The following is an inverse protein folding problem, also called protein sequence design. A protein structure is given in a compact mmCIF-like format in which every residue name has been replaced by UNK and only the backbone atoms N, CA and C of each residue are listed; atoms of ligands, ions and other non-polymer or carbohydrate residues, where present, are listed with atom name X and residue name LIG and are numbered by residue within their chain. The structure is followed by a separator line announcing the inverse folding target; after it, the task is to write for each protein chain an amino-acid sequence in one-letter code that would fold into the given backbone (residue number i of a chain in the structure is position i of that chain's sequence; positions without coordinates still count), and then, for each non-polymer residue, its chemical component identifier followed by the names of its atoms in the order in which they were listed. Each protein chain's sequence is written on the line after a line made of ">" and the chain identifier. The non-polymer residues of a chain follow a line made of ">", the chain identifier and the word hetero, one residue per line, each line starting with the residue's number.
data_IF_517807259576
#
_entry.id   IF_517807259576
#
_cell.length_a   1.000
_cell.length_b   1.000
_cell.length_c   1.000
_cell.angle_alpha   90.00
_cell.angle_beta   90.00
_cell.angle_gamma   90.00
#
_symmetry.space_group_name_H-M   'P 1'
#
loop_
_entity.id
_entity.type
_entity.pdbx_description
1 polymer ?
#
# COMPACT_ATOMS: atom_id res chain seq x y z
N UNK A 1 8.75 -8.11 18.03
CA UNK A 1 10.00 -8.77 16.67
C UNK A 1 10.73 -6.95 16.52
N UNK A 2 12.27 -7.52 16.51
CA UNK A 2 13.05 -6.51 16.39
C UNK A 2 13.20 -5.76 14.78
N UNK A 3 13.31 -5.15 14.92
CA UNK A 3 13.17 -3.60 13.37
C UNK A 3 14.74 -4.16 12.88
N UNK A 4 15.15 -4.96 12.04
CA UNK A 4 16.36 -4.61 11.10
C UNK A 4 16.15 -5.07 9.60
N UNK A 5 17.18 -4.62 9.00
CA UNK A 5 16.68 -4.77 7.38
C UNK A 5 16.52 -5.64 6.97
N UNK A 6 16.92 -7.01 7.39
CA UNK A 6 16.10 -7.79 6.56
C UNK A 6 14.81 -8.49 7.24
N UNK A 7 14.27 -8.19 8.29
CA UNK A 7 13.07 -8.34 8.44
C UNK A 7 12.10 -6.90 7.71
N UNK A 8 12.43 -6.28 7.33
CA UNK A 8 11.99 -4.86 6.82
C UNK A 8 11.86 -5.42 5.31
N UNK A 9 12.86 -5.80 5.09
CA UNK A 9 12.57 -7.16 3.34
C UNK A 9 11.98 -7.86 3.27
N UNK A 10 11.76 -8.62 4.44
CA UNK A 10 10.66 -9.59 4.29
C UNK A 10 9.34 -9.58 4.54
N UNK A 11 9.00 -8.24 4.82
CA UNK A 11 7.61 -7.54 4.62
C UNK A 11 7.46 -7.03 3.87
N UNK A 12 8.58 -6.29 3.00
CA UNK A 12 8.37 -5.65 1.44
C UNK A 12 7.75 -7.25 0.50
N UNK A 13 8.36 -7.92 0.32
CA UNK A 13 8.44 -9.34 -0.28
C UNK A 13 6.72 -9.86 0.09
N UNK A 14 6.32 -9.41 1.18
CA UNK A 14 4.87 -9.91 1.61
C UNK A 14 3.68 -8.96 1.43
N UNK A 15 4.26 -7.53 1.04
CA UNK A 15 3.16 -6.54 0.50
C UNK A 15 3.02 -6.76 -1.02
N UNK A 16 1.85 -5.92 -1.19
CA UNK A 16 1.39 -4.98 -2.63
C UNK A 16 1.96 -3.80 -2.75
N UNK A 17 3.10 -3.78 -3.83
CA UNK A 17 3.68 -2.49 -4.71
C UNK A 17 2.72 -1.49 -4.70
N UNK A 18 1.29 -1.87 -5.34
CA UNK A 18 0.43 -0.77 -5.70
C UNK A 18 -0.91 -0.52 -4.53
N UNK A 19 -0.83 -1.34 -3.40
CA UNK A 19 -2.48 -0.96 -2.53
C UNK A 19 -1.74 -1.21 -1.30
N UNK A 20 -0.07 -1.67 -1.23
CA UNK A 20 0.19 -1.87 -0.07
C UNK A 20 -0.81 -2.83 1.18
N UNK A 21 -1.70 -4.06 0.53
CA UNK A 21 -2.00 -5.69 1.53
C UNK A 21 -1.05 -6.62 1.10
N UNK A 22 -1.55 -7.43 1.99
CA UNK A 22 -0.89 -8.99 1.69
C UNK A 22 -1.01 -9.01 0.38
N UNK A 23 0.59 -9.64 -0.26
CA UNK A 23 0.30 -9.92 -2.02
C UNK A 23 -0.59 -11.32 -1.77
N UNK A 24 -0.36 -12.24 -0.70
CA UNK A 24 -1.30 -13.62 -0.63
C UNK A 24 -2.38 -13.65 0.57
N UNK A 25 -3.64 -13.77 0.44
CA UNK A 25 -4.45 -13.80 1.43
C UNK A 25 -4.00 -15.50 2.08
N UNK A 26 -4.51 -15.82 3.24
CA UNK A 26 -4.59 -17.56 4.34
C UNK A 26 -4.58 -18.52 3.21
N UNK A 27 -6.12 -18.20 2.59
CA UNK A 27 -6.24 -19.39 1.51
C UNK A 27 -5.41 -19.49 0.43
N UNK A 28 -4.79 -18.30 -0.07
CA UNK A 28 -3.79 -19.01 -1.41
C UNK A 28 -2.38 -19.18 -0.53
N UNK A 29 -2.22 -18.64 0.25
CA UNK A 29 -0.82 -19.22 1.13
C UNK A 29 -1.34 -20.92 0.92
N UNK A 30 -1.93 -21.56 1.53
CA UNK A 30 -2.69 -22.82 1.88
C UNK A 30 -2.69 -23.42 0.55
N UNK A 31 -2.67 -22.73 -0.76
CA UNK A 31 -2.80 -23.53 -2.01
C UNK A 31 -1.68 -23.28 -2.59
N UNK A 32 -0.46 -23.02 -1.99
CA UNK A 32 0.68 -22.63 -2.69
C UNK A 32 0.28 -21.73 -3.96
N UNK A 33 -0.01 -20.92 -3.70
CA UNK A 33 -0.40 -19.82 -4.69
C UNK A 33 0.72 -18.67 -4.83
N UNK A 34 1.53 -18.69 -6.29
CA UNK A 34 2.44 -17.83 -6.38
C UNK A 34 2.05 -16.74 -6.24
N UNK A 35 3.56 -15.47 -5.65
CA UNK A 35 3.33 -14.24 -5.68
C UNK A 35 3.48 -13.56 -7.42
N UNK A 36 2.87 -12.62 -7.76
CA UNK A 36 2.96 -12.11 -9.04
C UNK A 36 3.97 -10.77 -9.14
N UNK A 37 5.36 -11.41 -9.59
CA UNK A 37 6.66 -9.75 -10.05
C UNK A 37 5.92 -8.90 -10.36
N UNK A 38 6.47 -7.62 -9.88
CA UNK A 38 6.03 -6.67 -10.79
C UNK A 38 6.68 -6.37 -12.02
N UNK A 39 7.44 -6.80 -11.92
CA UNK A 39 8.60 -6.77 -13.33
C UNK A 39 8.07 -6.93 -14.74
N UNK A 40 7.15 -8.23 -14.29
CA UNK A 40 6.72 -9.08 -15.28
C UNK A 40 5.37 -7.92 -15.80
N UNK A 41 4.76 -6.82 -15.46
CA UNK A 41 3.80 -5.80 -15.51
C UNK A 41 4.19 -4.84 -15.66
N UNK A 42 5.54 -4.33 -16.30
CA UNK A 42 5.70 -3.33 -15.81
C UNK A 42 5.12 -2.23 -16.66
N UNK A 43 4.90 -2.25 -18.18
CA UNK A 43 4.16 -1.28 -18.66
C UNK A 43 2.81 -1.68 -18.29
N UNK A 44 1.93 -2.51 -17.90
CA UNK A 44 0.19 -2.22 -17.40
C UNK A 44 0.77 -1.82 -16.06
N UNK A 45 1.71 -1.90 -15.20
CA UNK A 45 1.10 -0.98 -13.87
C UNK A 45 1.27 0.37 -14.51
N UNK A 46 2.11 0.74 -15.65
CA UNK A 46 2.66 2.18 -15.70
C UNK A 46 1.00 2.81 -16.17
N UNK A 47 0.94 1.96 -16.81
CA UNK A 47 -0.90 2.54 -17.90
C UNK A 47 -1.96 2.75 -17.12
N UNK A 48 -1.90 1.62 -15.73
CA UNK A 48 -3.39 1.43 -14.97
C UNK A 48 -2.61 2.74 -13.94
N UNK A 49 -1.75 2.23 -13.13
CA UNK A 49 -1.74 2.65 -11.63
C UNK A 49 -0.74 4.56 -11.47
N UNK A 50 -0.35 4.54 -13.07
CA UNK A 50 0.97 5.57 -13.09
C UNK A 50 1.66 5.60 -12.60
N UNK A 51 2.31 4.00 -12.24
CA UNK A 51 3.42 4.22 -11.23
C UNK A 51 4.95 3.24 -12.22
N UNK A 52 5.80 4.16 -12.04
CA UNK A 52 6.89 2.92 -12.85
C UNK A 52 7.67 2.27 -11.49
N UNK A 53 7.72 0.87 -12.01
CA UNK A 53 8.33 -0.03 -11.52
C UNK A 53 9.95 -0.09 -11.38
N UNK A 54 10.81 0.80 -12.63
CA UNK A 54 11.62 0.24 -12.98
C UNK A 54 12.71 0.67 -12.08
N UNK A 55 12.63 1.78 -11.51
CA UNK A 55 13.28 2.28 -10.48
C UNK A 55 12.67 2.01 -8.84
N UNK A 56 12.30 0.76 -8.84
CA UNK A 56 12.34 0.51 -7.33
C UNK A 56 13.37 -0.20 -7.04
N UNK A 57 13.91 0.37 -5.74
CA UNK A 57 14.71 -0.36 -5.02
C UNK A 57 14.33 -1.20 -3.78
N UNK A 58 14.99 -2.57 -3.76
CA UNK A 58 15.41 -3.70 -3.06
C UNK A 58 14.90 -3.42 -1.87
N UNK A 59 15.29 -2.42 -1.07
CA UNK A 59 15.00 -2.36 0.15
C UNK A 59 14.02 -1.16 0.64
N UNK A 60 13.45 -1.00 -0.19
CA UNK A 60 12.29 0.06 -0.21
C UNK A 60 11.13 -0.17 -0.92
N UNK A 61 11.01 -0.67 -2.17
CA UNK A 61 9.69 -1.36 -2.81
C UNK A 61 9.54 -2.66 -2.69
N UNK A 62 7.88 -2.83 -2.20
CA UNK A 62 7.89 -4.07 -2.58
C UNK A 62 7.88 -4.58 -4.22
N UNK A 63 8.29 -5.90 -4.60
CA UNK A 63 8.54 -6.64 -5.72
C UNK A 63 7.16 -7.52 -6.47
N UNK A 64 6.23 -7.33 -5.63
CA UNK A 64 5.06 -7.96 -6.25
C UNK A 64 3.90 -7.44 -5.68
N UNK A 65 2.79 -7.79 -6.80
CA UNK A 65 1.28 -7.17 -6.68
C UNK A 65 0.43 -8.73 -6.63
N UNK A 66 -0.57 -8.38 -5.47
CA UNK A 66 -1.72 -8.95 -5.34
C UNK A 66 -2.64 -9.02 -6.25
N UNK A 67 -3.33 -10.31 -6.14
CA UNK A 67 -4.29 -11.12 -7.29
C UNK A 67 -5.12 -10.04 -7.43
N UNK A 68 -5.68 -9.12 -6.58
CA UNK A 68 -6.96 -8.28 -6.91
C UNK A 68 -6.23 -6.95 -7.75
N UNK A 69 -4.83 -6.20 -7.20
CA UNK A 69 -4.37 -5.42 -8.49
C UNK A 69 -4.02 -5.79 -10.08
N UNK A 70 -3.74 -7.67 -10.07
CA UNK A 70 -4.14 -8.22 -11.27
C UNK A 70 -4.97 -7.88 -12.08
N UNK A 71 -6.33 -8.46 -11.36
CA UNK A 71 -7.49 -8.13 -11.68
C UNK A 71 -8.02 -6.60 -12.29
N UNK A 72 -7.74 -5.70 -11.59
CA UNK A 72 -7.84 -4.50 -11.84
C UNK A 72 -7.10 -4.22 -13.39
N UNK A 73 -5.78 -4.75 -13.95
CA UNK A 73 -5.03 -4.37 -15.03
C UNK A 73 -6.00 -5.49 -15.85
N UNK A 74 -6.28 -6.55 -15.86
CA UNK A 74 -7.15 -7.06 -16.53
C UNK A 74 -8.88 -6.57 -16.84
N UNK A 75 -9.35 -5.81 -16.34
CA UNK A 75 -10.59 -5.01 -16.36
C UNK A 75 -10.80 -3.87 -17.00
N UNK A 76 -9.60 -3.16 -16.35
CA UNK A 76 -9.46 -1.65 -17.51
C UNK A 76 -9.46 -2.16 -18.75
N UNK A 77 -8.23 -3.65 -19.20
CA UNK A 77 -7.55 -3.55 -20.63
C UNK A 77 -9.12 -3.97 -21.28
N UNK A 78 -9.76 -4.70 -20.24
CA UNK A 78 -10.82 -5.25 -21.06
C UNK A 78 -12.31 -4.32 -21.67
N UNK A 79 -12.66 -3.66 -20.32
CA UNK A 79 -13.83 -3.05 -20.44
C UNK A 79 -13.49 -1.73 -20.07
N UNK A 80 -12.68 -0.76 -20.34
CA UNK A 80 -12.04 0.37 -20.44
C UNK A 80 -13.23 1.56 -18.97
N UNK A 81 -13.00 1.05 -17.92
CA UNK A 81 -13.52 2.06 -16.90
C UNK A 81 -13.18 3.09 -16.46
N UNK A 82 -13.32 4.09 -16.83
CA UNK A 82 -12.99 5.25 -16.26
C UNK A 82 -12.64 5.77 -14.79
N UNK A 83 -13.81 4.90 -14.06
CA UNK A 83 -14.06 5.09 -12.66
C UNK A 83 -13.04 4.27 -11.97
N UNK A 84 -12.63 2.97 -12.95
CA UNK A 84 -12.13 1.69 -12.06
C UNK A 84 -10.92 2.35 -12.13
N UNK A 85 -10.55 3.28 -13.52
CA UNK A 85 -9.11 3.87 -13.78
C UNK A 85 -8.57 4.64 -12.69
N UNK A 86 -9.56 5.63 -12.52
CA UNK A 86 -9.22 6.70 -11.48
C UNK A 86 -8.90 6.12 -9.98
N UNK A 87 -9.68 5.24 -9.32
CA UNK A 87 -9.50 4.71 -8.34
C UNK A 87 -8.02 4.00 -8.30
N UNK A 88 -7.85 3.63 -8.99
CA UNK A 88 -6.60 2.30 -8.98
C UNK A 88 -5.48 3.31 -9.01
N UNK A 89 -5.42 4.12 -9.82
CA UNK A 89 -4.39 5.60 -9.73
C UNK A 89 -4.23 6.38 -8.41
N UNK A 90 -5.21 6.86 -7.79
CA UNK A 90 -5.55 7.38 -6.27
C UNK A 90 -5.15 6.51 -5.58
N UNK A 91 -5.53 5.31 -5.30
CA UNK A 91 -5.23 4.12 -4.38
C UNK A 91 -3.41 4.12 -4.67
N UNK A 92 -2.52 4.13 -5.97
CA UNK A 92 -1.19 3.45 -6.30
C UNK A 92 -0.49 4.84 -5.60
N UNK A 93 -0.77 6.29 -5.81
CA UNK A 93 -0.86 7.23 -5.81
C UNK A 93 -0.53 7.60 -4.16
N UNK A 94 -1.66 7.12 -3.01
CA UNK A 94 -1.04 7.15 -1.76
C UNK A 94 -0.16 5.95 -1.25
N UNK A 95 -0.67 5.37 -1.95
CA UNK A 95 0.49 3.85 -1.65
C UNK A 95 1.90 4.29 -1.60
N UNK A 96 2.24 4.82 -2.64
CA UNK A 96 3.77 4.95 -2.91
C UNK A 96 4.67 5.83 -2.45
N UNK A 97 3.40 7.21 -1.64
CA UNK A 97 4.29 7.94 -0.49
C UNK A 97 4.87 7.26 0.94
N UNK A 98 4.19 5.66 0.87
CA UNK A 98 4.88 4.97 2.07
C UNK A 98 5.89 4.18 1.74
N UNK A 99 6.50 3.95 1.02
CA UNK A 99 7.53 3.27 0.55
C UNK A 99 8.90 4.02 1.08
N UNK A 100 9.56 3.48 2.45
CA UNK A 100 10.50 4.11 2.72
C UNK A 100 11.91 3.27 2.76
N UNK A 101 13.01 4.23 2.71
CA UNK A 101 14.40 3.07 3.29
C UNK A 101 14.17 2.48 4.59
N UNK A 102 14.79 1.36 5.24
CA UNK A 102 14.79 0.95 6.63
C UNK A 102 15.72 1.78 7.73
N UNK A 103 15.26 2.29 8.15
CA UNK A 103 16.08 2.91 9.20
C UNK A 103 16.13 2.25 10.60
N UNK A 104 17.25 1.77 10.51
CA UNK A 104 17.38 1.10 12.00
C UNK A 104 17.43 1.57 13.37
N UNK A 105 17.28 2.58 13.58
CA UNK A 105 17.26 3.56 14.79
C UNK A 105 15.85 3.70 15.20
N UNK A 106 14.82 3.69 14.71
CA UNK A 106 13.59 3.55 14.50
C UNK A 106 12.95 1.83 15.10
N UNK A 107 11.87 2.08 16.02
CA UNK A 107 10.82 1.34 16.54
C UNK A 107 10.48 0.81 14.96
N UNK A 108 10.31 -0.87 15.07
CA UNK A 108 8.63 -1.59 14.11
C UNK A 108 7.13 -0.62 14.16
N UNK A 109 7.19 -0.23 15.14
CA UNK A 109 5.81 0.51 15.63
C UNK A 109 6.25 1.79 14.78
N UNK A 110 7.30 2.39 14.18
CA UNK A 110 7.18 4.10 13.80
C UNK A 110 7.62 3.81 12.05
N UNK A 111 8.41 2.64 11.99
CA UNK A 111 8.66 2.60 10.19
C UNK A 111 7.88 2.01 9.84
N UNK A 112 7.23 2.94 9.02
CA UNK A 112 5.82 3.41 8.20
C UNK A 112 5.06 1.53 7.21
N UNK A 113 6.66 0.92 6.75
CA UNK A 113 6.57 -0.38 6.17
C UNK A 113 5.81 -1.00 7.25
N UNK A 114 6.82 -1.14 8.27
CA UNK A 114 6.13 -2.44 9.58
C UNK A 114 5.00 -2.12 10.03
N UNK A 115 4.80 -1.12 10.26
CA UNK A 115 3.44 -0.56 10.54
C UNK A 115 2.19 -1.04 9.38
N UNK A 116 2.60 -0.67 8.04
CA UNK A 116 1.11 -0.92 7.66
C UNK A 116 1.42 -2.98 7.23
N UNK A 117 2.23 -3.39 7.14
CA UNK A 117 2.41 -4.44 7.57
C UNK A 117 1.73 -5.42 8.69
N UNK A 118 1.81 -4.39 9.57
CA UNK A 118 0.80 -4.86 10.74
C UNK A 118 -0.49 -4.85 10.65
N UNK A 119 -0.83 -3.65 10.12
CA UNK A 119 -2.39 -3.47 9.71
C UNK A 119 -2.94 -3.59 8.21
N UNK A 120 -2.14 -4.45 7.79
CA UNK A 120 -2.37 -5.35 6.13
C UNK A 120 -2.99 -6.94 7.12
N UNK A 121 -4.28 -6.84 7.35
CA UNK A 121 -5.01 -7.99 8.17
C UNK A 121 -4.94 -9.15 7.16
N UNK A 122 -4.33 -10.44 7.26
CA UNK A 122 -4.72 -11.82 6.79
C UNK A 122 -6.03 -12.50 6.35
N UNK A 123 -7.44 -11.17 5.97
CA UNK A 123 -8.54 -12.15 6.56
C UNK A 123 -9.59 -11.00 5.79
N UNK A 124 -10.43 -10.97 5.34
CA UNK A 124 -11.54 -10.21 5.02
C UNK A 124 -12.10 -9.42 6.21
N UNK A 125 -11.90 -7.92 5.94
CA UNK A 125 -12.67 -6.67 7.10
C UNK A 125 -11.91 -5.77 6.65
N UNK A 126 -11.77 -5.05 5.90
CA UNK A 126 -11.68 -3.60 6.17
C UNK A 126 -13.39 -2.72 6.45
N UNK A 127 -13.82 -3.84 7.55
CA UNK A 127 -15.13 -3.09 7.87
C UNK A 127 -14.84 -1.43 8.38
N UNK A 128 -15.07 -0.53 7.65
CA UNK A 128 -15.63 1.00 7.88
C UNK A 128 -14.72 1.64 9.64
N UNK A 129 -13.74 1.59 9.29
CA UNK A 129 -13.63 2.80 10.11
C UNK A 129 -12.66 4.13 9.60
N UNK A 130 -12.89 4.91 8.43
CA UNK A 130 -12.86 5.82 8.09
C UNK A 130 -13.71 7.01 8.32
N UNK A 131 -14.47 7.60 9.59
CA UNK A 131 -15.12 8.71 9.98
C UNK A 131 -14.76 8.37 11.98
N UNK A 132 -13.45 8.58 12.05
CA UNK A 132 -13.17 9.48 13.30
C UNK A 132 -11.84 9.80 13.66
N UNK A 133 -11.05 10.60 12.80
CA UNK A 133 -9.46 10.50 12.71
C UNK A 133 -9.16 11.53 12.44
N UNK A 134 -10.20 12.75 12.16
CA UNK A 134 -9.57 14.88 11.82
C UNK A 134 -10.47 15.58 12.64
N UNK A 135 -10.38 15.28 13.79
CA UNK A 135 -10.53 16.69 14.62
C UNK A 135 -9.56 17.04 15.48
N UNK A 136 -8.34 17.36 15.19
CA UNK A 136 -8.02 18.89 15.95
C UNK A 136 -7.60 19.15 14.47
N UNK A 137 -7.69 19.99 14.40
CA UNK A 137 -7.38 21.61 13.94
C UNK A 137 -8.20 22.95 14.55
N UNK A 138 -7.12 23.49 15.28
CA UNK A 138 -6.87 24.52 16.43
C UNK A 138 -8.09 25.37 16.20
N UNK A 139 -9.42 25.64 16.89
CA UNK A 139 -9.90 26.55 17.03
C UNK A 139 -9.11 27.56 17.97
N UNK A 140 -8.63 28.37 17.37
CA UNK A 140 -8.31 29.92 18.57
C UNK A 140 -8.78 30.21 18.87
N UNK A 141 -9.10 30.57 20.19
CA UNK A 141 -10.32 31.59 20.35
C UNK A 141 -9.60 32.51 20.57
N UNK A 142 -10.30 34.02 20.08
CA UNK A 142 -10.10 35.40 20.49
C UNK A 142 -10.95 35.77 20.81
N UNK A 143 -11.09 36.21 22.18
CA UNK A 143 -12.33 36.91 22.72
C UNK A 143 -12.64 38.44 22.04
N UNK A 144 -14.04 38.29 22.06
CA UNK A 144 -14.62 39.65 22.69
C UNK A 144 -13.72 40.85 23.18
N UNK A 145 -13.76 42.02 22.70
CA UNK A 145 -14.40 42.77 23.35
C UNK A 145 -15.38 43.78 22.38
N UNK A 146 -16.60 44.31 24.02
CA UNK A 146 -17.47 45.42 23.72
C UNK A 146 -17.35 46.65 23.13
N UNK A 147 -17.92 46.82 22.16
CA UNK A 147 -18.82 48.38 22.57
C UNK A 147 -19.60 48.37 21.33
#
# INVERSE_FOLDING_TARGET
>A
MEHSLDSHIEKLEDLCRLCGNRVLSVAERRTNRRKLRCANFTANILMVFMISVQRDKDNVHPKFMCYKCSKIIINVKKRGGLETLRNAQMRASETDKMWTECDTNVSSSECAVCVQFSNSCLGNRQLKQAKNRFNTCSTINLQRHYN
#
